data_IF_355914898158
#
_entry.id   IF_355914898158
#
_cell.length_a   1.000
_cell.length_b   1.000
_cell.length_c   1.000
_cell.angle_alpha   90.00
_cell.angle_beta   90.00
_cell.angle_gamma   90.00
#
_symmetry.space_group_name_H-M   'P 1'
#
loop_
_entity.id
_entity.type
_entity.pdbx_description
1 polymer ?
#
# COMPACT_ATOMS: atom_id res chain seq x y z
N UNK A 1 73.69 10.58 9.71
CA UNK A 1 72.52 10.74 8.64
C UNK A 1 71.96 9.39 7.91
N UNK A 2 71.43 8.58 9.01
CA UNK A 2 70.02 8.41 8.09
C UNK A 2 70.04 7.42 6.70
N UNK A 3 70.01 6.05 7.41
CA UNK A 3 69.15 5.74 6.27
C UNK A 3 68.66 3.67 6.73
N UNK A 4 67.68 3.70 6.73
CA UNK A 4 66.83 2.82 7.43
C UNK A 4 66.12 1.79 6.34
N UNK A 5 66.44 0.24 6.65
CA UNK A 5 65.05 -0.89 6.16
C UNK A 5 64.95 -1.34 4.86
N UNK A 6 64.81 -2.24 4.71
CA UNK A 6 64.48 -3.62 5.68
C UNK A 6 64.08 -4.27 4.74
N UNK A 7 63.74 -6.10 4.71
CA UNK A 7 62.78 -6.82 5.02
C UNK A 7 62.49 -7.41 3.44
N UNK A 8 62.97 -8.68 3.44
CA UNK A 8 62.60 -9.35 2.17
C UNK A 8 60.97 -10.15 1.93
N UNK A 9 60.17 -9.89 1.25
CA UNK A 9 58.84 -10.04 1.15
C UNK A 9 59.01 -11.48 0.21
N UNK A 10 58.29 -12.37 0.66
CA UNK A 10 58.18 -13.91 0.29
C UNK A 10 56.78 -14.04 -0.84
N UNK A 11 56.69 -14.32 -1.48
CA UNK A 11 55.58 -14.13 -2.46
C UNK A 11 54.88 -15.68 -1.94
N UNK A 12 53.37 -15.29 -1.21
CA UNK A 12 52.66 -16.73 -0.95
C UNK A 12 51.38 -16.01 -1.96
N UNK A 13 51.27 -17.07 -2.75
CA UNK A 13 50.26 -16.99 -4.01
C UNK A 13 48.83 -18.10 -3.22
N UNK A 14 48.12 -16.95 -2.48
CA UNK A 14 46.33 -17.37 -2.22
C UNK A 14 45.47 -17.32 -3.37
N UNK A 15 44.91 -18.45 -4.07
CA UNK A 15 43.87 -18.37 -4.94
C UNK A 15 42.84 -18.56 -4.02
N UNK A 16 42.13 -17.82 -3.74
CA UNK A 16 40.72 -17.21 -3.72
C UNK A 16 39.60 -17.71 -4.93
N UNK A 17 39.15 -18.80 -4.50
CA UNK A 17 38.00 -19.18 -5.18
C UNK A 17 36.40 -18.19 -5.06
N UNK A 18 36.07 -17.36 -5.86
CA UNK A 18 35.17 -16.18 -5.84
C UNK A 18 33.70 -17.28 -6.81
N UNK A 19 33.26 -18.06 -5.21
CA UNK A 19 31.79 -18.68 -6.03
C UNK A 19 31.14 -17.21 -5.74
N UNK A 20 30.86 -17.03 -6.87
CA UNK A 20 29.51 -15.78 -7.60
C UNK A 20 27.88 -16.91 -7.39
N UNK A 21 27.68 -16.79 -6.18
CA UNK A 21 26.40 -17.04 -5.95
C UNK A 21 25.37 -16.31 -7.14
N UNK A 22 24.87 -16.48 -8.21
CA UNK A 22 23.65 -16.40 -8.38
C UNK A 22 22.25 -16.35 -7.64
N UNK A 23 22.06 -15.60 -6.91
CA UNK A 23 20.86 -15.56 -6.41
C UNK A 23 19.99 -14.88 -7.36
N UNK A 24 18.40 -16.24 -7.52
CA UNK A 24 17.89 -15.30 -8.42
C UNK A 24 16.81 -14.04 -8.44
N UNK A 25 17.31 -13.36 -8.92
CA UNK A 25 16.23 -12.42 -8.63
C UNK A 25 15.08 -12.53 -8.12
N UNK A 26 14.48 -12.51 -6.71
CA UNK A 26 13.40 -12.20 -6.25
C UNK A 26 12.94 -11.37 -6.86
N UNK A 27 11.95 -11.62 -7.34
CA UNK A 27 10.60 -10.73 -8.33
C UNK A 27 9.98 -9.41 -7.17
N UNK A 28 10.88 -8.28 -7.06
CA UNK A 28 10.56 -7.38 -6.19
C UNK A 28 9.49 -6.92 -5.98
N UNK A 29 8.43 -7.19 -5.52
CA UNK A 29 7.19 -6.20 -5.18
C UNK A 29 6.81 -5.87 -3.70
N UNK A 30 6.65 -4.30 -4.04
CA UNK A 30 6.49 -3.77 -2.88
C UNK A 30 5.49 -3.17 -2.73
N UNK A 31 4.46 -3.51 -1.53
CA UNK A 31 3.36 -2.30 -1.54
C UNK A 31 3.58 -1.58 0.01
N UNK A 32 3.72 -0.09 -0.39
CA UNK A 32 3.85 0.70 1.17
C UNK A 32 2.67 1.90 1.08
N UNK A 33 2.37 1.92 1.96
CA UNK A 33 1.23 3.18 2.29
C UNK A 33 1.49 4.18 3.02
N UNK A 34 1.87 5.78 2.57
CA UNK A 34 2.58 6.45 3.35
C UNK A 34 2.31 6.77 5.13
N UNK A 35 0.91 5.95 5.01
CA UNK A 35 0.54 6.54 6.58
C UNK A 35 -1.02 6.07 6.84
N UNK A 36 -0.87 6.79 8.10
CA UNK A 36 -2.46 6.54 8.30
C UNK A 36 -3.22 7.54 8.41
N UNK A 37 -4.59 7.92 7.23
CA UNK A 37 -5.00 8.96 7.23
C UNK A 37 -5.57 9.32 8.59
N UNK A 38 -5.52 11.00 8.86
CA UNK A 38 -5.56 11.52 9.75
C UNK A 38 -7.23 11.31 10.49
N UNK A 39 -7.65 11.07 11.17
CA UNK A 39 -9.25 10.69 11.54
C UNK A 39 -10.43 11.72 11.34
N UNK A 40 -11.19 11.08 10.85
CA UNK A 40 -12.10 11.18 9.37
C UNK A 40 -13.50 11.69 10.69
N UNK A 41 -14.22 12.35 10.77
CA UNK A 41 -14.72 12.99 11.70
C UNK A 41 -16.49 13.36 10.85
N UNK A 42 -17.78 12.63 11.10
CA UNK A 42 -18.79 13.45 10.25
C UNK A 42 -19.81 13.99 11.32
N UNK A 43 -18.96 15.32 11.75
CA UNK A 43 -20.11 15.94 12.90
C UNK A 43 -21.01 16.82 12.48
N UNK A 44 -21.29 16.74 10.93
CA UNK A 44 -22.51 17.52 10.79
C UNK A 44 -23.66 16.96 9.85
N UNK A 45 -24.93 16.58 10.66
CA UNK A 45 -25.91 16.48 10.25
C UNK A 45 -26.87 17.63 10.47
N UNK A 46 -27.42 18.16 8.99
CA UNK A 46 -28.76 18.92 9.14
C UNK A 46 -29.59 18.10 9.57
N UNK A 47 -30.64 18.21 10.88
CA UNK A 47 -31.63 17.88 10.81
C UNK A 47 -33.11 17.80 10.15
N UNK A 48 -33.10 16.25 9.83
CA UNK A 48 -34.17 15.96 8.53
C UNK A 48 -33.01 15.58 6.93
N UNK A 49 -31.81 15.63 6.89
CA UNK A 49 -30.84 15.35 5.80
C UNK A 49 -29.86 14.13 6.82
N UNK A 50 -29.47 13.44 5.63
CA UNK A 50 -28.43 12.90 5.96
C UNK A 50 -26.99 13.56 6.00
N UNK A 51 -25.86 13.08 7.37
CA UNK A 51 -24.87 13.98 7.48
C UNK A 51 -24.08 13.96 6.29
N UNK A 52 -23.14 14.76 6.41
CA UNK A 52 -22.43 15.42 5.14
C UNK A 52 -21.14 14.45 5.34
N UNK A 53 -20.85 13.41 4.29
CA UNK A 53 -19.73 12.73 4.29
C UNK A 53 -18.51 13.59 4.43
N UNK A 54 -17.42 12.84 4.82
CA UNK A 54 -16.15 13.38 5.62
C UNK A 54 -14.81 12.62 3.82
N UNK A 55 -14.53 13.61 3.20
CA UNK A 55 -13.44 12.86 2.46
C UNK A 55 -12.13 13.06 2.86
N UNK A 56 -10.85 12.20 2.77
CA UNK A 56 -9.53 12.45 3.34
C UNK A 56 -9.02 11.60 2.03
N UNK A 57 -8.22 12.31 1.81
CA UNK A 57 -6.79 12.07 0.10
C UNK A 57 -5.39 12.51 0.48
N UNK A 58 -5.66 12.46 1.90
CA UNK A 58 -4.06 12.57 2.72
C UNK A 58 -3.22 11.48 2.64
N UNK A 59 -3.52 10.54 2.54
CA UNK A 59 -2.20 9.23 2.52
C UNK A 59 -2.12 9.14 0.51
N UNK A 60 -1.42 8.23 0.85
CA UNK A 60 -0.32 7.97 -0.83
C UNK A 60 -0.38 5.92 -0.53
N UNK A 61 -0.35 5.45 -1.47
CA UNK A 61 0.29 4.06 -1.34
C UNK A 61 1.46 4.25 -2.97
N UNK A 62 2.53 3.32 -2.31
CA UNK A 62 3.34 3.52 -3.66
C UNK A 62 3.60 1.85 -4.08
N UNK A 63 3.58 1.69 -5.22
CA UNK A 63 3.43 0.26 -5.86
C UNK A 63 4.60 -0.52 -6.41
N UNK A 64 5.29 -1.11 -6.12
CA UNK A 64 6.20 -2.07 -7.18
C UNK A 64 6.21 -3.12 -7.31
N UNK A 65 5.69 -3.59 -8.69
CA UNK A 65 5.56 -4.95 -9.30
C UNK A 65 7.04 -5.45 -10.73
N UNK A 66 7.73 -5.52 -10.00
CA UNK A 66 9.17 -6.15 -10.86
C UNK A 66 8.89 -8.01 -11.44
N UNK A 67 7.56 -7.95 -11.74
CA UNK A 67 7.34 -9.45 -11.74
C UNK A 67 6.49 -9.50 -13.64
N UNK A 68 6.27 -11.14 -13.51
CA UNK A 68 5.94 -11.99 -14.50
C UNK A 68 4.59 -12.13 -14.73
N UNK A 69 3.85 -12.46 -13.45
CA UNK A 69 2.18 -12.62 -12.91
C UNK A 69 1.88 -11.62 -12.47
N UNK A 70 0.80 -10.62 -13.14
CA UNK A 70 -0.08 -9.60 -12.73
C UNK A 70 -0.77 -9.41 -11.17
N UNK A 71 -0.86 -8.52 -10.77
CA UNK A 71 -1.37 -8.14 -9.35
C UNK A 71 -2.18 -7.68 -9.35
N UNK A 72 -2.70 -7.36 -7.91
CA UNK A 72 -3.94 -6.29 -7.55
C UNK A 72 -3.81 -6.18 -6.54
N UNK A 73 -4.79 -4.96 -6.18
CA UNK A 73 -4.63 -4.33 -4.94
C UNK A 73 -5.93 -4.90 -4.22
N UNK A 74 -6.03 -5.34 -3.44
CA UNK A 74 -7.73 -5.13 -2.61
C UNK A 74 -7.18 -4.69 -1.17
N UNK A 75 -8.45 -4.73 -0.56
CA UNK A 75 -8.79 -3.83 0.85
C UNK A 75 -9.84 -4.37 1.33
N UNK A 76 -9.78 -4.51 3.08
CA UNK A 76 -10.65 -4.92 3.42
C UNK A 76 -10.84 -4.08 4.89
N UNK A 77 -12.05 -4.23 5.94
CA UNK A 77 -11.69 -3.50 6.73
C UNK A 77 -11.70 -4.94 8.11
N UNK A 78 -11.64 -4.67 9.03
CA UNK A 78 -10.76 -5.73 10.54
C UNK A 78 -12.54 -5.65 10.80
N UNK A 79 -13.14 -5.00 10.77
CA UNK A 79 -14.63 -5.62 10.80
C UNK A 79 -15.97 -4.29 10.13
N UNK A 80 -16.66 -4.74 9.77
CA UNK A 80 -18.02 -4.04 9.24
C UNK A 80 -18.29 -2.83 9.95
N UNK A 81 -18.39 -1.72 8.66
CA UNK A 81 -18.98 -0.50 9.34
C UNK A 81 -20.72 -0.86 10.44
N UNK A 82 -21.10 -0.18 11.22
CA UNK A 82 -22.14 0.57 12.09
C UNK A 82 -23.33 0.02 10.85
N UNK A 83 -24.74 -0.08 11.22
CA UNK A 83 -25.57 0.11 10.12
C UNK A 83 -25.78 1.64 10.31
N UNK A 84 -25.93 1.85 9.24
CA UNK A 84 -26.21 3.14 8.45
C UNK A 84 -24.93 4.21 8.62
N UNK A 85 -23.89 3.71 8.11
CA UNK A 85 -22.25 3.86 8.12
C UNK A 85 -21.89 3.45 6.99
N UNK A 86 -20.94 3.97 5.98
CA UNK A 86 -20.64 3.54 4.76
C UNK A 86 -18.61 3.78 4.72
N UNK A 87 -18.19 3.34 4.59
CA UNK A 87 -16.83 3.49 3.99
C UNK A 87 -16.44 3.29 2.39
N UNK A 88 -16.00 4.23 2.03
CA UNK A 88 -15.84 3.81 0.46
C UNK A 88 -14.29 4.44 0.34
N UNK A 89 -13.18 3.96 -0.47
CA UNK A 89 -12.21 3.75 -0.77
C UNK A 89 -12.50 3.88 -1.90
N UNK A 90 -11.25 4.53 -2.70
CA UNK A 90 -10.41 4.74 -4.08
C UNK A 90 -9.39 5.14 -4.13
N UNK A 91 -9.06 3.99 -5.44
CA UNK A 91 -7.31 4.13 -5.59
C UNK A 91 -7.09 5.11 -7.28
N UNK A 92 -6.17 5.52 -7.62
CA UNK A 92 -5.70 6.03 -8.62
C UNK A 92 -4.50 4.94 -8.77
N UNK A 93 -4.90 4.65 -10.03
CA UNK A 93 -4.92 3.22 -10.86
C UNK A 93 -3.31 3.93 -11.06
N UNK A 94 -2.22 2.91 -11.12
CA UNK A 94 -1.04 2.66 -11.65
C UNK A 94 -0.87 3.00 -12.98
N UNK A 95 0.29 3.40 -13.58
CA UNK A 95 0.54 3.24 -15.43
C UNK A 95 -0.01 1.84 -15.83
N UNK A 96 -0.89 1.73 -16.36
CA UNK A 96 -1.38 0.27 -17.52
C UNK A 96 -1.79 -0.54 -16.46
N UNK A 97 -2.61 -0.40 -14.74
CA UNK A 97 -3.43 -1.02 -14.40
C UNK A 97 -4.94 -0.25 -14.24
N UNK A 98 -5.58 -0.75 -13.92
CA UNK A 98 -6.96 -0.48 -14.16
C UNK A 98 -7.78 0.04 -12.18
N UNK A 99 -8.18 1.35 -12.26
CA UNK A 99 -8.78 1.21 -11.08
C UNK A 99 -10.45 0.83 -11.24
N UNK A 100 -10.82 0.24 -9.51
CA UNK A 100 -12.47 -0.05 -9.38
C UNK A 100 -13.24 1.39 -9.66
N UNK A 101 -12.48 2.57 -8.94
CA UNK A 101 -13.13 3.63 -8.75
C UNK A 101 -13.59 3.25 -6.89
N UNK A 102 -14.40 4.25 -7.07
CA UNK A 102 -15.30 4.07 -5.25
C UNK A 102 -15.36 2.78 -4.96
N UNK A 103 -14.88 2.15 -4.50
CA UNK A 103 -15.34 0.61 -3.65
C UNK A 103 -15.72 0.79 -2.18
N UNK A 104 -16.96 0.41 -1.78
CA UNK A 104 -17.57 0.14 -0.53
C UNK A 104 -16.71 -0.92 0.23
N UNK A 105 -16.23 -0.75 1.12
CA UNK A 105 -15.53 -1.79 2.26
C UNK A 105 -16.74 -2.20 3.25
N UNK A 106 -15.50 -3.52 3.39
CA UNK A 106 -16.47 -4.48 4.27
C UNK A 106 -15.72 -5.35 4.98
N UNK A 107 -15.97 -6.15 5.93
CA UNK A 107 -14.66 -7.24 6.07
C UNK A 107 -14.09 -8.28 5.14
N UNK A 108 -15.09 -7.95 3.74
CA UNK A 108 -14.55 -9.27 2.79
C UNK A 108 -13.29 -8.33 2.27
N UNK A 109 -12.38 -8.89 1.36
CA UNK A 109 -11.30 -8.45 0.57
C UNK A 109 -11.96 -8.30 -0.55
N UNK A 110 -12.02 -6.65 -0.89
CA UNK A 110 -12.23 -6.07 -2.36
C UNK A 110 -11.44 -5.45 -3.09
N UNK A 111 -11.34 -5.53 -4.68
CA UNK A 111 -10.76 -5.32 -5.78
C UNK A 111 -10.76 -3.63 -5.79
N UNK A 112 -9.80 -3.20 -5.32
CA UNK A 112 -9.50 -1.52 -5.71
C UNK A 112 -8.32 -1.08 -6.89
N UNK A 113 -7.63 -1.63 -7.06
CA UNK A 113 -6.96 -1.82 -8.35
C UNK A 113 -6.70 -2.73 -9.21
N UNK A 114 -6.86 -3.11 -10.31
CA UNK A 114 -6.34 -4.92 -10.89
C UNK A 114 -5.27 -4.60 -12.48
N UNK A 115 -5.56 -5.49 -12.57
CA UNK A 115 -4.25 -5.89 -13.93
C UNK A 115 -2.57 -4.59 -13.84
N UNK A 116 -2.74 -4.59 -12.21
CA UNK A 116 -1.03 -4.38 -11.98
C UNK A 116 0.08 -4.88 -12.78
N UNK A 117 0.41 -4.95 -13.75
CA UNK A 117 1.60 -5.53 -14.94
C UNK A 117 3.42 -5.15 -14.21
N UNK A 118 4.30 -5.35 -15.04
CA UNK A 118 5.10 -4.67 -14.74
C UNK A 118 5.95 -3.46 -14.66
N UNK A 119 5.95 -2.89 -13.01
CA UNK A 119 5.70 -1.30 -12.01
C UNK A 119 7.09 -0.96 -11.89
N UNK A 120 7.47 -0.23 -12.20
CA UNK A 120 8.95 0.48 -11.47
C UNK A 120 7.83 1.35 -10.07
N UNK A 121 9.02 1.74 -9.04
CA UNK A 121 7.51 2.51 -7.80
C UNK A 121 6.98 3.65 -8.47
N UNK A 122 5.86 3.36 -8.43
CA UNK A 122 4.37 4.73 -8.18
C UNK A 122 3.84 4.86 -7.40
N UNK A 123 4.00 6.37 -6.73
CA UNK A 123 3.16 6.60 -5.96
C UNK A 123 2.08 7.17 -6.24
N UNK A 124 0.84 6.90 -5.59
CA UNK A 124 -0.52 7.19 -6.47
C UNK A 124 -1.34 7.62 -4.83
N UNK A 125 -2.15 8.40 -5.40
CA UNK A 125 -2.98 9.01 -3.77
C UNK A 125 -4.13 7.72 -3.63
N UNK A 126 -4.61 7.67 -2.46
CA UNK A 126 -6.29 6.81 -1.74
C UNK A 126 -6.72 8.15 -1.43
N UNK A 127 -8.30 8.01 -1.50
CA UNK A 127 -9.24 8.90 -1.34
C UNK A 127 -10.25 7.59 -0.50
N UNK A 128 -10.48 8.52 0.35
CA UNK A 128 -11.38 7.62 1.47
C UNK A 128 -12.60 8.81 1.20
N UNK A 129 -13.88 8.14 1.35
CA UNK A 129 -15.07 8.72 1.55
C UNK A 129 -16.04 7.72 2.82
N UNK A 130 -15.89 8.71 3.67
CA UNK A 130 -16.95 8.32 4.43
C UNK A 130 -18.53 8.86 4.99
N UNK A 131 -19.37 7.81 4.70
CA UNK A 131 -20.87 8.55 4.82
C UNK A 131 -21.40 8.10 6.23
N UNK A 132 -22.53 8.77 6.31
CA UNK A 132 -23.71 8.36 7.50
C UNK A 132 -24.76 8.67 7.17
N UNK A 133 -25.94 7.96 7.54
CA UNK A 133 -27.31 7.70 7.39
C UNK A 133 -27.89 8.56 8.73
N UNK A 134 -28.99 9.44 8.64
CA UNK A 134 -29.72 9.85 10.33
C UNK A 134 -29.74 9.02 10.82
N UNK A 135 -29.81 8.01 10.80
CA UNK A 135 -30.33 6.87 11.76
C UNK A 135 -28.77 6.44 12.20
N UNK A 136 -27.77 6.69 11.83
CA UNK A 136 -26.58 6.19 12.16
C UNK A 136 -26.32 6.81 13.41
N UNK A 137 -25.72 5.81 14.18
CA UNK A 137 -25.29 6.27 16.00
C UNK A 137 -23.89 6.83 16.24
N UNK A 138 -23.68 7.47 16.68
CA UNK A 138 -22.12 7.97 17.11
C UNK A 138 -20.82 6.57 16.79
N UNK A 139 -19.78 6.72 16.08
CA UNK A 139 -19.00 5.81 15.79
C UNK A 139 -17.88 6.02 16.90
N UNK A 140 -17.50 5.35 17.94
CA UNK A 140 -16.53 5.90 18.79
C UNK A 140 -15.14 4.97 18.58
N UNK A 141 -15.36 4.01 17.80
CA UNK A 141 -14.36 3.16 17.37
C UNK A 141 -13.72 3.62 16.85
N UNK A 142 -12.50 3.37 15.96
CA UNK A 142 -11.72 3.02 14.59
C UNK A 142 -11.64 1.83 14.34
N UNK A 143 -12.07 1.77 12.84
CA UNK A 143 -11.77 0.60 11.82
C UNK A 143 -10.30 0.99 11.14
N UNK A 144 -9.91 -0.06 10.59
CA UNK A 144 -8.54 -0.46 10.19
C UNK A 144 -8.62 -1.53 8.96
N UNK A 145 -8.53 -0.07 7.78
CA UNK A 145 -8.26 -0.77 6.51
C UNK A 145 -6.74 -1.40 6.45
N UNK A 146 -7.01 -2.84 5.85
CA UNK A 146 -6.05 -3.36 5.62
C UNK A 146 -5.87 -3.71 4.29
N UNK A 147 -4.73 -3.34 3.70
CA UNK A 147 -4.31 -3.19 1.83
C UNK A 147 -3.46 -4.52 1.09
N UNK A 148 -3.76 -5.39 0.52
CA UNK A 148 -3.30 -6.56 -0.08
C UNK A 148 -2.88 -6.59 -1.18
N UNK A 149 -1.73 -6.67 -1.43
CA UNK A 149 -0.93 -7.03 -2.72
C UNK A 149 -1.52 -8.43 -3.34
N UNK A 150 -2.35 -9.16 -4.12
CA UNK A 150 -2.40 -10.33 -4.52
C UNK A 150 -2.44 -10.77 -6.17
N UNK A 151 -2.48 -11.97 -6.38
CA UNK A 151 -2.72 -12.69 -7.91
C UNK A 151 -3.91 -11.91 -8.73
N UNK A 152 -3.32 -11.11 -9.93
CA UNK A 152 -4.35 -11.18 -10.29
C UNK A 152 -4.67 -12.37 -11.73
N UNK A 153 -5.86 -12.95 -11.69
CA UNK A 153 -5.65 -14.21 -12.90
C UNK A 153 -5.65 -13.98 -14.09
#
# INVERSE_FOLDING_TARGET
MREFQGGNFRFALLAGLFVAAFGTPAAAQSLSVSGNPASMNISSATAGSEPVGDGNSATTYSVTTLIIQKKKVTARLSSNMPAGMTLSVSLVAPSGATSMGAVTLDNTDRDLVVNIGNLLAETKSITYQFTGTAAAGALTSSRTVTFSLVNYP
#
